data_IF_286874400868
#
_entry.id   IF_286874400868
#
_cell.length_a   1.000
_cell.length_b   1.000
_cell.length_c   1.000
_cell.angle_alpha   90.00
_cell.angle_beta   90.00
_cell.angle_gamma   90.00
#
_symmetry.space_group_name_H-M   'P 1'
#
loop_
_entity.id
_entity.type
_entity.pdbx_description
1 polymer ?
#
# COMPACT_ATOMS: atom_id res chain seq x y z
N UNK A 1 -16.84 8.60 -5.68
CA UNK A 1 -16.94 7.51 -4.68
C UNK A 1 -17.29 5.73 -4.32
N UNK A 2 -16.34 4.93 -4.10
CA UNK A 2 -16.85 3.52 -4.42
C UNK A 2 -17.46 2.93 -2.99
N UNK A 3 -18.50 2.64 -2.79
CA UNK A 3 -19.08 2.22 -1.96
C UNK A 3 -18.96 0.97 -1.89
N UNK A 4 -18.74 0.02 -0.75
CA UNK A 4 -19.03 -1.57 -0.19
C UNK A 4 -17.94 -2.01 -1.12
N UNK A 5 -16.80 -1.39 -1.50
CA UNK A 5 -15.39 -1.94 -1.92
C UNK A 5 -14.45 -2.27 -0.85
N UNK A 6 -14.09 -3.68 -0.76
CA UNK A 6 -13.25 -4.32 0.38
C UNK A 6 -12.08 -3.93 -0.53
N UNK A 7 -11.03 -3.18 0.28
CA UNK A 7 -9.45 -2.83 0.51
C UNK A 7 -9.27 -3.60 1.13
N UNK A 8 -7.55 -4.79 0.88
CA UNK A 8 -6.68 -5.61 1.52
C UNK A 8 -5.37 -5.23 1.25
N UNK A 9 -4.95 -4.78 2.60
CA UNK A 9 -3.80 -4.57 2.97
C UNK A 9 -2.89 -5.59 2.61
N UNK A 10 -1.46 -5.44 2.42
CA UNK A 10 -0.48 -6.18 3.19
C UNK A 10 0.67 -5.99 2.65
N UNK A 11 2.16 -6.30 3.62
CA UNK A 11 3.32 -5.33 4.06
C UNK A 11 4.52 -6.66 4.67
N UNK A 12 5.22 -6.66 4.40
CA UNK A 12 6.33 -7.21 5.45
C UNK A 12 6.20 -6.11 6.63
N UNK A 13 6.74 -7.24 8.25
CA UNK A 13 6.95 -6.24 9.57
C UNK A 13 8.49 -5.56 9.34
N UNK A 14 8.65 -4.49 10.26
CA UNK A 14 10.15 -3.46 10.31
C UNK A 14 11.54 -4.59 10.21
N UNK A 15 11.57 -5.74 9.84
CA UNK A 15 12.31 -6.48 9.65
C UNK A 15 12.94 -6.46 8.26
N UNK A 16 11.72 -6.27 7.39
CA UNK A 16 11.57 -6.76 5.96
C UNK A 16 10.90 -8.16 5.66
N UNK A 17 10.30 -8.79 6.87
CA UNK A 17 9.91 -10.33 6.77
C UNK A 17 8.36 -10.43 6.35
N UNK A 18 8.48 -11.35 5.66
CA UNK A 18 6.63 -11.65 5.21
C UNK A 18 6.66 -12.92 6.53
N UNK A 19 5.13 -12.36 7.03
CA UNK A 19 4.42 -13.44 7.30
C UNK A 19 3.51 -14.50 6.49
N UNK A 20 4.71 -15.06 5.57
CA UNK A 20 4.38 -15.80 4.68
C UNK A 20 5.44 -17.41 4.80
N UNK A 21 4.73 -18.48 4.29
CA UNK A 21 5.79 -19.78 4.35
C UNK A 21 6.90 -19.98 4.01
N UNK A 22 7.01 -19.09 2.76
CA UNK A 22 8.36 -19.25 2.24
C UNK A 22 9.37 -18.43 1.99
N UNK A 23 8.95 -17.30 3.58
CA UNK A 23 9.85 -16.56 3.49
C UNK A 23 11.19 -17.25 4.40
N UNK A 24 12.32 -16.87 3.92
CA UNK A 24 13.73 -18.09 4.06
C UNK A 24 14.36 -17.36 5.21
N UNK A 25 13.57 -16.15 6.21
CA UNK A 25 13.97 -15.17 7.49
C UNK A 25 13.77 -15.45 8.17
N UNK A 26 12.52 -16.12 8.41
CA UNK A 26 11.35 -16.58 9.12
C UNK A 26 11.52 -16.20 10.74
N UNK A 27 12.96 -16.54 11.14
CA UNK A 27 13.24 -16.10 12.58
C UNK A 27 13.29 -14.89 13.22
N UNK A 28 13.57 -13.81 11.70
CA UNK A 28 13.55 -12.64 12.35
C UNK A 28 12.20 -11.61 12.64
N UNK A 29 11.24 -12.74 12.28
CA UNK A 29 9.58 -12.41 12.16
C UNK A 29 9.65 -11.30 13.36
N UNK A 30 9.19 -10.12 13.32
CA UNK A 30 8.12 -9.50 14.75
C UNK A 30 7.09 -10.57 15.29
N UNK A 31 7.34 -10.79 16.04
CA UNK A 31 5.41 -11.96 16.50
C UNK A 31 4.20 -11.11 16.55
N UNK A 32 4.47 -9.71 16.60
CA UNK A 32 3.69 -8.28 17.20
C UNK A 32 2.99 -8.16 15.77
N UNK A 33 3.18 -8.65 14.69
CA UNK A 33 3.18 -7.65 13.00
C UNK A 33 2.36 -8.44 12.60
N UNK A 34 0.96 -8.76 11.95
CA UNK A 34 0.43 -10.07 11.29
C UNK A 34 1.08 -9.28 9.93
N UNK A 35 0.69 -8.18 9.38
CA UNK A 35 1.33 -7.66 8.12
C UNK A 35 0.41 -7.83 7.00
N UNK A 36 -0.99 -7.80 7.85
CA UNK A 36 -2.47 -8.19 6.70
C UNK A 36 -3.22 -7.02 7.55
N UNK A 37 -4.53 -6.74 6.56
CA UNK A 37 -5.35 -5.32 7.18
C UNK A 37 -6.29 -5.48 5.90
N UNK A 38 -7.68 -5.47 6.27
CA UNK A 38 -9.07 -5.05 5.33
C UNK A 38 -10.45 -4.44 6.25
N UNK A 39 -10.30 -3.41 5.04
CA UNK A 39 -11.44 -2.36 5.22
C UNK A 39 -12.46 -2.35 4.48
N UNK A 40 -13.87 -2.13 4.83
CA UNK A 40 -14.75 -1.83 3.83
C UNK A 40 -15.52 -0.26 3.74
N UNK A 41 -15.40 0.17 2.70
CA UNK A 41 -15.90 1.18 2.70
C UNK A 41 -16.81 1.77 2.56
N UNK A 42 -17.10 2.80 3.18
CA UNK A 42 -18.69 3.34 3.13
C UNK A 42 -18.98 4.19 2.21
N UNK A 43 -20.34 4.94 2.35
CA UNK A 43 -20.60 5.46 1.68
C UNK A 43 -20.04 6.75 1.06
N UNK A 44 -19.04 7.01 1.83
CA UNK A 44 -18.01 7.84 1.17
C UNK A 44 -16.80 7.78 0.59
N UNK A 45 -16.64 6.05 0.59
CA UNK A 45 -15.51 5.62 -0.23
C UNK A 45 -14.49 5.75 0.53
N UNK A 46 -14.66 6.21 1.84
CA UNK A 46 -13.16 6.43 2.43
C UNK A 46 -12.76 5.00 2.76
N UNK A 47 -11.33 4.78 3.46
CA UNK A 47 -10.50 3.96 4.26
C UNK A 47 -9.57 4.42 5.03
N UNK A 48 -9.65 3.35 6.27
CA UNK A 48 -8.43 3.91 6.98
C UNK A 48 -7.18 2.69 7.62
N UNK A 49 -6.11 2.92 7.51
CA UNK A 49 -5.25 1.69 8.14
C UNK A 49 -4.74 2.34 9.21
N UNK A 50 -4.23 1.93 10.25
CA UNK A 50 -3.06 2.36 11.00
C UNK A 50 -1.85 1.24 10.93
N UNK A 51 -0.54 1.32 10.48
CA UNK A 51 0.50 0.37 10.17
C UNK A 51 1.84 0.92 10.64
N UNK A 52 2.78 0.27 10.24
CA UNK A 52 4.27 0.51 10.72
C UNK A 52 4.27 0.94 9.34
N UNK A 53 5.59 1.85 8.76
CA UNK A 53 5.88 2.32 7.60
C UNK A 53 6.75 1.13 7.23
N UNK A 54 6.28 1.00 5.84
CA UNK A 54 6.78 -0.09 4.75
C UNK A 54 8.81 0.15 4.95
N UNK A 55 9.45 -1.13 4.99
CA UNK A 55 10.77 -1.22 5.35
C UNK A 55 11.20 -1.82 3.87
N UNK A 56 12.27 -1.83 3.07
CA UNK A 56 13.02 -2.59 2.12
C UNK A 56 12.74 -3.93 2.62
N UNK A 57 12.75 -4.39 1.56
CA UNK A 57 13.19 -5.95 1.45
C UNK A 57 13.80 -6.50 0.77
N UNK A 58 14.79 -7.80 0.52
CA UNK A 58 15.73 -7.99 -0.61
C UNK A 58 14.71 -8.16 -2.02
N UNK A 59 15.84 -7.30 -2.80
CA UNK A 59 15.07 -6.60 -4.30
C UNK A 59 13.91 -5.42 -4.63
N UNK A 60 13.44 -5.57 -3.29
CA UNK A 60 12.78 -4.25 -3.71
C UNK A 60 12.37 -3.14 -2.66
N UNK A 61 11.88 -2.23 -3.41
CA UNK A 61 11.69 -0.78 -2.43
C UNK A 61 10.47 -0.82 -1.00
N UNK A 62 10.90 -0.25 0.06
CA UNK A 62 9.22 -0.27 0.82
C UNK A 62 8.23 -0.01 -0.33
N UNK A 63 7.15 -0.71 0.07
CA UNK A 63 6.04 -0.66 -0.46
C UNK A 63 4.89 -1.08 0.42
N UNK A 64 3.57 -1.25 0.30
CA UNK A 64 2.21 -1.85 0.77
C UNK A 64 1.65 -2.26 -0.21
N UNK A 65 1.69 -3.23 -0.14
CA UNK A 65 0.29 -4.15 -1.24
C UNK A 65 -0.89 -3.73 -1.30
N UNK A 66 -1.74 -3.24 -1.58
CA UNK A 66 -3.24 -3.26 -2.19
C UNK A 66 -4.35 -3.50 -3.18
N UNK A 67 -5.30 -4.66 -2.34
CA UNK A 67 -6.04 -5.25 -3.47
C UNK A 67 -7.56 -4.73 -3.24
N UNK A 68 -8.24 -4.24 -4.10
CA UNK A 68 -9.37 -3.88 -4.23
C UNK A 68 -10.12 -4.72 -4.75
N UNK A 69 -11.62 -5.20 -4.31
CA UNK A 69 -12.57 -5.80 -4.34
C UNK A 69 -13.86 -5.30 -4.49
N UNK A 70 -14.94 -5.80 -5.26
CA UNK A 70 -16.05 -5.15 -5.08
C UNK A 70 -17.53 -6.56 -5.42
N UNK A 71 -17.96 -6.71 -4.64
CA UNK A 71 -19.51 -7.84 -5.38
C UNK A 71 -18.68 -9.16 -5.80
N UNK A 72 -17.71 -9.65 -4.68
CA UNK A 72 -16.76 -10.84 -5.18
C UNK A 72 -15.73 -10.76 -6.38
N UNK A 73 -15.68 -9.41 -7.04
CA UNK A 73 -14.88 -9.49 -8.46
C UNK A 73 -13.42 -8.86 -7.35
N UNK A 74 -12.17 -9.31 -8.09
CA UNK A 74 -10.88 -8.32 -7.68
C UNK A 74 -11.39 -7.17 -8.77
N UNK A 75 -10.93 -5.82 -8.61
CA UNK A 75 -10.67 -4.98 -9.45
C UNK A 75 -9.37 -4.32 -9.73
N UNK A 76 -8.45 -4.14 -9.14
CA UNK A 76 -7.07 -3.51 -8.73
C UNK A 76 -6.16 -4.36 -7.53
N UNK A 77 -5.19 -4.67 -8.60
CA UNK A 77 -3.96 -5.39 -7.48
C UNK A 77 -2.93 -4.06 -7.70
N UNK A 78 -2.40 -3.14 -6.58
CA UNK A 78 -1.13 -2.40 -6.60
C UNK A 78 -0.65 -2.13 -5.88
N UNK A 79 -0.09 -1.37 -6.15
CA UNK A 79 1.55 -1.18 -4.67
C UNK A 79 1.59 0.21 -4.52
N UNK A 80 1.80 0.69 -3.05
CA UNK A 80 2.11 1.69 -2.36
C UNK A 80 3.27 2.30 -2.16
N UNK A 81 3.48 2.74 -2.80
CA UNK A 81 5.52 3.05 -2.70
C UNK A 81 5.71 4.54 -1.92
N UNK A 82 7.10 4.41 -0.94
CA UNK A 82 6.99 5.74 -0.44
C UNK A 82 7.76 6.72 -1.11
N UNK A 83 7.08 8.13 -1.56
CA UNK A 83 7.67 9.36 -2.59
C UNK A 83 9.15 9.30 -1.68
N UNK A 84 9.91 10.02 -2.90
CA UNK A 84 11.44 10.15 -2.70
C UNK A 84 12.43 9.27 -2.41
N UNK A 85 11.61 7.51 -1.97
CA UNK A 85 12.32 6.87 -1.74
C UNK A 85 13.45 6.61 -2.25
N UNK A 86 14.87 6.48 -2.31
CA UNK A 86 15.82 6.03 -3.88
C UNK A 86 16.07 5.15 -4.08
N UNK A 87 15.52 3.88 -3.18
CA UNK A 87 15.14 2.67 -4.10
C UNK A 87 14.11 2.60 -5.09
N UNK A 88 13.36 3.03 -5.22
CA UNK A 88 12.66 3.16 -6.17
C UNK A 88 12.99 3.31 -7.46
N UNK A 89 14.17 4.25 -7.99
CA UNK A 89 14.92 3.74 -8.51
C UNK A 89 15.77 3.02 -9.39
N UNK A 90 15.77 1.56 -8.42
CA UNK A 90 16.31 0.25 -8.77
C UNK A 90 15.06 -0.98 -8.79
N UNK A 91 14.06 -0.51 -7.83
CA UNK A 91 12.87 -1.62 -8.06
C UNK A 91 12.17 -1.62 -9.75
N UNK A 92 12.68 -2.34 -9.90
CA UNK A 92 12.23 -3.89 -11.02
C UNK A 92 10.86 -3.26 -11.31
N UNK A 93 9.57 -3.50 -10.18
CA UNK A 93 8.21 -3.17 -10.35
C UNK A 93 7.78 -2.22 -10.29
N UNK A 94 8.39 -1.17 -9.55
CA UNK A 94 8.07 0.20 -9.68
C UNK A 94 8.44 0.49 -11.13
N UNK A 95 9.96 0.99 -11.66
CA UNK A 95 10.23 1.00 -13.34
C UNK A 95 9.18 0.45 -14.20
N UNK A 96 8.78 -0.71 -14.07
CA UNK A 96 7.62 -1.66 -14.75
C UNK A 96 6.30 -0.75 -14.95
N UNK A 97 6.11 -0.11 -14.50
CA UNK A 97 5.07 0.88 -14.63
C UNK A 97 5.18 2.36 -15.61
N UNK A 98 4.94 2.24 -17.25
CA UNK A 98 5.59 2.92 -17.92
C UNK A 98 4.97 3.59 -18.11
N UNK A 99 3.98 4.03 -17.74
CA UNK A 99 2.87 5.23 -17.82
C UNK A 99 2.94 6.49 -16.51
N UNK A 100 3.89 7.43 -17.28
CA UNK A 100 4.27 8.12 -15.43
C UNK A 100 3.14 8.74 -15.10
N UNK A 101 1.77 9.20 -15.23
CA UNK A 101 1.04 9.44 -14.52
C UNK A 101 0.48 8.29 -13.92
N UNK A 102 0.25 7.28 -14.41
CA UNK A 102 -0.18 5.60 -13.53
C UNK A 102 1.51 5.58 -11.94
N UNK A 103 2.26 5.65 -12.49
CA UNK A 103 3.75 6.05 -11.68
C UNK A 103 3.74 6.71 -10.83
N UNK A 104 3.42 7.87 -10.71
CA UNK A 104 3.08 9.69 -10.03
C UNK A 104 1.89 8.80 -9.10
N UNK A 105 0.86 8.17 -9.43
CA UNK A 105 -0.17 7.71 -8.75
C UNK A 105 -0.09 6.95 -7.31
N UNK A 106 1.09 5.89 -7.62
CA UNK A 106 1.68 5.15 -6.91
C UNK A 106 2.23 5.75 -5.99
N UNK A 107 2.75 7.21 -5.96
CA UNK A 107 4.03 7.63 -4.52
C UNK A 107 2.79 8.01 -3.95
N UNK A 108 3.14 7.76 -2.75
CA UNK A 108 2.43 8.55 -1.72
C UNK A 108 3.67 8.92 -0.63
N UNK A 109 3.35 10.13 0.06
CA UNK A 109 3.76 11.01 0.73
C UNK A 109 3.83 10.57 2.43
N UNK A 110 4.66 10.34 3.08
CA UNK A 110 4.42 9.95 4.65
C UNK A 110 4.87 11.05 4.89
N UNK A 111 4.17 12.03 5.74
CA UNK A 111 4.37 13.03 6.50
C UNK A 111 4.05 13.26 7.88
N UNK A 112 4.89 13.67 8.47
CA UNK A 112 5.46 13.75 10.34
C UNK A 112 3.69 14.43 10.61
N UNK A 113 2.58 13.28 11.17
CA UNK A 113 1.56 13.83 11.98
C UNK A 113 1.90 14.98 12.62
N UNK A 114 1.35 16.15 12.87
CA UNK A 114 1.13 17.60 13.82
C UNK A 114 0.98 16.46 15.32
N UNK A 115 1.37 17.49 16.28
CA UNK A 115 0.49 16.88 17.72
C UNK A 115 1.32 15.25 17.63
N UNK A 116 1.85 14.21 17.17
CA UNK A 116 2.07 12.92 17.01
C UNK A 116 3.05 12.77 18.61
N UNK A 117 2.67 12.20 19.72
CA UNK A 117 3.68 11.83 20.64
C UNK A 117 4.80 11.08 20.02
N UNK A 118 4.61 9.99 19.45
CA UNK A 118 5.34 8.57 19.13
C UNK A 118 6.11 8.83 18.13
N UNK A 119 5.73 9.85 17.46
CA UNK A 119 6.60 10.04 16.08
C UNK A 119 5.54 9.52 14.68
N UNK A 120 4.29 9.49 14.67
CA UNK A 120 3.41 8.92 13.42
C UNK A 120 3.39 9.51 12.71
N UNK A 121 3.04 8.81 11.08
CA UNK A 121 3.31 9.90 9.56
C UNK A 121 1.77 9.71 9.37
N UNK A 122 1.47 10.58 8.70
CA UNK A 122 -0.06 10.41 7.94
C UNK A 122 0.54 10.14 6.36
N UNK A 123 -0.42 9.69 5.92
CA UNK A 123 0.11 9.33 4.05
C UNK A 123 -1.63 9.04 3.98
N UNK A 124 -1.75 9.49 2.35
CA UNK A 124 -3.12 9.79 1.81
C UNK A 124 -2.37 9.25 0.34
N UNK A 125 -3.60 8.04 0.05
CA UNK A 125 -3.44 6.94 -0.98
C UNK A 125 -4.98 7.09 -2.03
N UNK A 126 -4.94 8.11 -2.72
CA UNK A 126 -6.49 7.87 -3.62
C UNK A 126 -6.40 7.09 -4.45
N UNK A 127 -6.94 6.06 -4.25
CA UNK A 127 -7.14 5.11 -5.36
C UNK A 127 -8.27 5.44 -6.31
N UNK A 128 -7.97 5.09 -8.13
CA UNK A 128 -8.77 5.39 -8.82
C UNK A 128 -8.79 4.13 -9.48
N UNK A 129 -10.26 3.79 -9.60
CA UNK A 129 -10.33 2.53 -10.46
C UNK A 129 -10.30 2.11 -11.56
N UNK A 130 -10.74 3.79 -12.36
CA UNK A 130 -11.08 3.98 -13.64
C UNK A 130 -11.81 5.46 -13.65
N UNK A 131 -11.75 5.91 -14.97
CA UNK A 131 -12.66 7.03 -15.31
C UNK A 131 -13.80 6.51 -15.73
N UNK A 132 -15.05 7.18 -14.95
CA UNK A 132 -16.37 7.24 -15.51
C UNK A 132 -16.50 7.56 -17.13
N UNK A 133 -17.09 7.08 -17.80
CA UNK A 133 -17.34 7.19 -19.60
C UNK A 133 -18.09 8.95 -19.11
N UNK A 134 -17.21 9.90 -19.41
CA UNK A 134 -18.20 10.67 -19.80
C UNK A 134 -19.66 10.74 -20.80
N UNK A 135 -20.88 10.91 -20.39
CA UNK A 135 -22.39 10.71 -20.34
C UNK A 135 -22.14 10.43 -21.93
N UNK A 136 -22.57 10.24 -22.94
CA UNK A 136 -22.49 9.85 -24.25
C UNK A 136 -23.73 10.31 -24.59
#
# INVERSE_FOLDING_TARGET
PVRGGVIEIWQCDGNGVYLHTNSGNREQLDGNFQGFGRFLTASTGEYYFRTIKPVPYPGRTPHIHFKIKRGGKELLTTQCYVKGEPRNERDGVFRGIRDTKARDAVLVEFAPMKDSRIGELAAWFDIVLGLTPEVQ
#
